data_IF_805490428585
#
_entry.id   IF_805490428585
#
_cell.length_a   1.000
_cell.length_b   1.000
_cell.length_c   1.000
_cell.angle_alpha   90.00
_cell.angle_beta   90.00
_cell.angle_gamma   90.00
#
_symmetry.space_group_name_H-M   'P 1'
#
loop_
_entity.id
_entity.type
_entity.pdbx_description
1 polymer ?
#
# COMPACT_ATOMS: atom_id res chain seq x y z
N UNK A 1 32.36 -26.68 -17.59
CA UNK A 1 31.49 -25.47 -17.53
C UNK A 1 30.29 -26.11 -16.79
N UNK A 2 30.03 -25.48 -15.58
CA UNK A 2 28.12 -26.05 -14.90
C UNK A 2 27.34 -24.14 -15.33
N UNK A 3 26.75 -24.76 -16.48
CA UNK A 3 25.80 -23.64 -16.81
C UNK A 3 24.90 -23.22 -15.79
N UNK A 4 25.17 -21.47 -14.69
CA UNK A 4 24.04 -21.16 -14.67
C UNK A 4 22.75 -21.05 -15.48
N UNK A 5 21.79 -21.68 -15.63
CA UNK A 5 20.61 -21.58 -16.20
C UNK A 5 19.95 -20.72 -15.79
N UNK A 6 20.13 -19.73 -17.02
CA UNK A 6 19.36 -18.03 -16.64
C UNK A 6 17.54 -18.74 -16.79
N UNK A 7 16.93 -19.10 -15.73
CA UNK A 7 15.73 -19.23 -15.73
C UNK A 7 14.67 -17.72 -16.18
N UNK A 8 14.31 -17.68 -17.54
CA UNK A 8 13.35 -16.13 -17.49
C UNK A 8 11.85 -17.07 -16.81
N UNK A 9 11.81 -17.36 -15.70
CA UNK A 9 10.57 -17.50 -15.05
C UNK A 9 10.47 -16.20 -14.38
N UNK A 10 8.84 -15.94 -14.29
CA UNK A 10 8.23 -14.71 -13.72
C UNK A 10 8.03 -15.23 -12.21
N UNK A 11 8.47 -14.57 -11.23
CA UNK A 11 8.26 -14.81 -9.77
C UNK A 11 7.29 -14.13 -9.28
N UNK A 12 6.69 -14.92 -7.94
CA UNK A 12 5.62 -13.70 -6.90
C UNK A 12 6.83 -13.48 -5.99
N UNK A 13 6.93 -12.32 -6.05
CA UNK A 13 7.40 -11.79 -4.79
C UNK A 13 6.55 -11.53 -3.78
N UNK A 14 6.63 -12.57 -2.78
CA UNK A 14 6.26 -12.49 -1.23
C UNK A 14 6.14 -11.47 -0.16
N UNK A 15 5.79 -11.32 0.47
CA UNK A 15 6.36 -9.73 1.74
C UNK A 15 7.39 -10.39 2.23
N UNK A 16 7.55 -11.47 2.34
CA UNK A 16 9.47 -11.87 3.17
C UNK A 16 10.21 -10.71 2.19
N UNK A 17 10.42 -10.88 0.56
CA UNK A 17 11.50 -10.31 -0.09
C UNK A 17 11.83 -9.27 -0.04
N UNK A 18 10.79 -7.90 0.41
CA UNK A 18 10.65 -6.66 0.34
C UNK A 18 11.22 -6.16 1.74
N UNK A 19 12.05 -6.86 2.54
CA UNK A 19 12.29 -6.56 3.95
C UNK A 19 13.46 -6.78 3.84
N UNK A 20 14.10 -7.40 3.12
CA UNK A 20 15.44 -8.03 3.01
C UNK A 20 16.65 -7.76 2.12
N UNK A 21 16.10 -7.24 1.14
CA UNK A 21 16.57 -6.17 -0.28
C UNK A 21 17.33 -4.97 0.35
N UNK A 22 18.18 -5.10 0.82
CA UNK A 22 19.30 -4.33 1.73
C UNK A 22 20.60 -3.69 1.06
N UNK A 23 21.55 -3.06 0.97
CA UNK A 23 22.72 -2.81 0.55
C UNK A 23 23.74 -3.78 0.03
N UNK A 24 23.71 -4.63 1.02
CA UNK A 24 25.02 -5.61 1.45
C UNK A 24 24.86 -7.04 0.71
N UNK A 25 25.54 -7.06 -0.05
CA UNK A 25 25.20 -8.11 -0.99
C UNK A 25 25.56 -9.65 -0.71
N UNK A 26 25.51 -10.30 -1.22
CA UNK A 26 25.75 -11.72 -1.52
C UNK A 26 26.64 -12.37 -0.07
N UNK A 27 27.36 -12.09 -0.31
CA UNK A 27 28.56 -12.60 0.71
C UNK A 27 28.55 -12.23 2.10
N UNK A 28 27.83 -11.03 2.42
CA UNK A 28 28.02 -11.25 3.98
C UNK A 28 26.74 -11.86 4.68
N UNK A 29 25.68 -12.49 3.51
CA UNK A 29 24.52 -13.78 3.95
C UNK A 29 25.15 -14.82 4.04
N UNK A 30 25.79 -15.24 3.34
CA UNK A 30 26.30 -16.51 3.21
C UNK A 30 27.70 -16.77 4.54
N UNK A 31 28.11 -16.09 4.93
CA UNK A 31 28.69 -16.05 6.28
C UNK A 31 27.84 -15.97 7.32
N UNK A 32 26.72 -15.26 7.31
CA UNK A 32 25.82 -15.42 8.18
C UNK A 32 25.00 -16.77 8.76
N UNK A 33 24.90 -17.36 7.45
CA UNK A 33 23.84 -18.67 7.15
C UNK A 33 24.89 -19.92 7.53
N UNK A 34 26.01 -19.36 7.39
CA UNK A 34 27.03 -20.56 7.80
C UNK A 34 27.06 -20.13 9.51
N UNK A 35 27.63 -19.19 9.76
CA UNK A 35 27.90 -18.57 11.10
C UNK A 35 27.45 -18.57 12.08
N UNK A 36 26.02 -18.29 11.74
CA UNK A 36 24.54 -18.07 12.74
C UNK A 36 23.58 -18.86 12.40
N UNK A 37 23.36 -19.54 11.24
CA UNK A 37 22.42 -20.64 11.15
C UNK A 37 22.45 -22.37 11.01
N UNK A 38 24.04 -22.11 11.16
CA UNK A 38 24.53 -23.83 10.98
C UNK A 38 23.87 -24.35 10.03
N UNK A 39 23.98 -23.82 8.99
CA UNK A 39 23.74 -24.28 7.47
C UNK A 39 25.11 -24.86 6.99
N UNK A 40 25.27 -26.20 6.66
CA UNK A 40 25.81 -27.04 5.39
C UNK A 40 25.94 -26.75 3.82
N UNK A 41 26.48 -25.00 3.94
CA UNK A 41 26.35 -24.44 3.02
C UNK A 41 28.10 -25.20 2.17
N UNK A 42 27.69 -25.97 0.97
CA UNK A 42 28.94 -26.71 -0.12
C UNK A 42 29.85 -25.10 -0.31
N UNK A 43 31.01 -25.71 -0.14
CA UNK A 43 31.85 -24.52 -0.50
C UNK A 43 31.93 -24.27 -1.93
N UNK A 44 31.25 -25.32 -3.04
CA UNK A 44 31.49 -24.65 -4.72
C UNK A 44 30.17 -23.84 -4.22
N UNK A 45 28.82 -23.70 -3.56
CA UNK A 45 28.06 -22.59 -3.23
C UNK A 45 28.60 -21.19 -2.44
N UNK A 46 29.49 -21.41 -1.98
CA UNK A 46 30.17 -20.31 -1.37
C UNK A 46 31.01 -19.75 -2.36
N UNK A 47 31.89 -20.09 -2.52
CA UNK A 47 32.91 -19.81 -3.83
C UNK A 47 31.68 -19.38 -5.37
N UNK A 48 30.60 -19.84 -5.36
CA UNK A 48 29.81 -19.02 -6.32
C UNK A 48 28.81 -17.95 -5.68
N UNK A 49 28.62 -17.69 -4.67
CA UNK A 49 28.27 -16.43 -4.07
C UNK A 49 29.55 -15.28 -3.68
N UNK A 50 30.71 -15.68 -3.65
CA UNK A 50 31.91 -15.09 -3.83
C UNK A 50 31.78 -14.27 -5.18
N UNK A 51 31.68 -14.94 -6.57
CA UNK A 51 31.67 -14.71 -7.88
C UNK A 51 30.79 -14.00 -7.84
N UNK A 52 29.26 -14.00 -7.29
CA UNK A 52 28.02 -13.28 -7.92
C UNK A 52 27.77 -11.60 -6.51
N UNK A 53 29.00 -11.51 -6.78
CA UNK A 53 29.25 -9.50 -6.39
C UNK A 53 28.53 -8.50 -6.79
N UNK A 54 28.11 -9.37 -8.45
CA UNK A 54 27.18 -8.44 -8.99
C UNK A 54 25.54 -8.76 -9.13
N UNK A 55 25.00 -9.74 -8.34
CA UNK A 55 23.38 -9.78 -8.12
C UNK A 55 23.41 -9.18 -6.85
N UNK A 56 21.72 -9.33 -6.82
CA UNK A 56 20.96 -8.58 -5.57
C UNK A 56 20.89 -9.55 -4.59
N UNK A 57 19.80 -10.33 -4.58
CA UNK A 57 19.58 -11.38 -3.87
C UNK A 57 20.01 -12.77 -4.12
N UNK A 58 20.04 -13.52 -3.46
CA UNK A 58 19.93 -15.03 -3.25
C UNK A 58 19.63 -15.64 -2.75
N UNK A 59 18.87 -17.08 -2.43
CA UNK A 59 18.43 -18.19 -1.74
C UNK A 59 19.20 -19.54 -1.85
N UNK A 60 19.89 -19.85 -0.80
CA UNK A 60 20.66 -21.37 -0.77
C UNK A 60 19.34 -22.38 -0.54
N UNK A 61 19.46 -23.16 -1.53
CA UNK A 61 18.61 -24.28 -1.03
C UNK A 61 19.84 -25.79 -0.89
N UNK A 62 19.59 -26.39 -0.29
CA UNK A 62 20.46 -27.84 -0.01
C UNK A 62 21.09 -28.03 -1.34
N UNK A 63 19.98 -28.20 -2.66
CA UNK A 63 20.59 -28.73 -3.94
C UNK A 63 20.78 -27.84 -4.97
N UNK A 64 20.38 -26.82 -4.40
CA UNK A 64 20.72 -25.46 -6.02
C UNK A 64 21.26 -24.07 -5.12
N UNK A 65 21.47 -23.02 -6.00
CA UNK A 65 20.88 -21.49 -5.54
C UNK A 65 20.04 -21.12 -6.31
N UNK A 66 19.45 -19.63 -5.92
CA UNK A 66 18.49 -19.36 -6.59
C UNK A 66 19.39 -17.76 -6.66
N UNK A 67 19.64 -16.88 -7.65
CA UNK A 67 20.05 -15.16 -7.88
C UNK A 67 19.22 -14.88 -8.50
N UNK A 68 19.36 -13.63 -7.98
CA UNK A 68 18.35 -12.43 -8.79
C UNK A 68 19.51 -11.23 -9.17
N UNK A 69 19.43 -10.91 -9.95
CA UNK A 69 19.85 -9.57 -10.80
C UNK A 69 19.75 -8.54 -9.87
N UNK A 70 20.80 -7.60 -9.23
CA UNK A 70 20.14 -6.16 -8.49
C UNK A 70 18.91 -5.47 -9.36
N UNK A 71 18.38 -4.93 -7.96
CA UNK A 71 16.82 -4.70 -8.65
C UNK A 71 17.40 -3.13 -9.07
N UNK A 72 17.03 -2.25 -10.11
CA UNK A 72 17.64 -0.69 -10.85
C UNK A 72 16.44 0.03 -10.07
N UNK A 73 15.43 0.02 -9.24
CA UNK A 73 15.08 0.69 -8.22
C UNK A 73 14.93 0.06 -7.32
N UNK A 74 14.16 0.55 -5.71
CA UNK A 74 13.65 0.17 -4.55
C UNK A 74 13.27 1.15 -3.87
N UNK A 75 12.17 1.15 -4.02
CA UNK A 75 11.27 2.30 -3.39
C UNK A 75 10.60 1.92 -1.61
N UNK A 76 10.34 2.15 -0.58
CA UNK A 76 9.80 1.91 0.46
C UNK A 76 9.30 3.29 1.36
N UNK A 77 8.30 3.08 1.94
CA UNK A 77 7.68 3.71 2.55
C UNK A 77 8.54 3.99 4.19
N UNK A 78 8.43 5.00 5.08
CA UNK A 78 8.82 5.45 6.24
C UNK A 78 9.33 3.90 7.75
N UNK A 79 7.94 2.63 6.87
CA UNK A 79 8.42 1.24 7.64
C UNK A 79 8.91 0.57 6.85
N UNK A 80 9.47 0.67 5.87
CA UNK A 80 10.50 -0.12 5.38
C UNK A 80 9.88 -0.84 4.21
N UNK A 81 8.46 -0.81 3.96
CA UNK A 81 7.54 -1.62 3.47
C UNK A 81 7.66 -1.50 1.90
N UNK A 82 7.55 -2.10 0.83
CA UNK A 82 7.32 -1.85 -0.54
C UNK A 82 6.30 -0.62 -0.91
N UNK A 83 6.40 0.56 -1.19
CA UNK A 83 5.49 1.33 -1.63
C UNK A 83 6.40 2.34 -2.58
N UNK A 84 5.96 2.88 -3.67
CA UNK A 84 5.76 3.71 -4.87
C UNK A 84 4.38 4.26 -5.23
N UNK A 85 4.41 5.40 -5.37
CA UNK A 85 3.16 6.43 -6.07
C UNK A 85 3.16 6.55 -7.38
N UNK A 86 4.88 6.21 -7.95
CA UNK A 86 4.94 7.09 -9.67
C UNK A 86 5.82 6.10 -10.41
N UNK A 87 5.27 4.81 -9.97
CA UNK A 87 6.01 3.51 -10.49
C UNK A 87 6.07 2.25 -9.45
N UNK A 88 7.08 1.41 -10.66
CA UNK A 88 7.23 -0.42 -9.61
C UNK A 88 8.04 -0.11 -8.21
N UNK A 89 7.14 -0.67 -7.26
CA UNK A 89 8.04 -0.41 -5.87
C UNK A 89 9.40 -0.90 -6.17
N UNK A 90 9.31 -1.61 -7.08
CA UNK A 90 11.06 -2.48 -7.24
C UNK A 90 11.04 -2.87 -8.81
N UNK A 91 11.79 -2.66 -9.32
CA UNK A 91 11.96 -2.91 -11.04
C UNK A 91 13.49 -3.59 -11.10
N UNK A 92 13.61 -4.00 -12.63
CA UNK A 92 15.01 -4.91 -12.85
C UNK A 92 14.82 -3.93 -13.93
N UNK A 93 15.92 -4.40 -14.90
CA UNK A 93 17.07 -3.98 -16.25
C UNK A 93 15.99 -4.31 -17.45
N UNK A 94 15.20 -5.68 -17.47
CA UNK A 94 14.99 -6.09 -17.94
C UNK A 94 13.25 -5.65 -18.05
N UNK A 95 13.10 -4.51 -17.67
CA UNK A 95 11.66 -4.18 -17.54
C UNK A 95 10.70 -4.75 -16.45
N UNK A 96 11.18 -5.94 -15.76
CA UNK A 96 10.28 -6.26 -15.01
C UNK A 96 10.28 -5.58 -13.45
N UNK A 97 9.09 -5.73 -12.74
CA UNK A 97 9.15 -4.93 -11.91
C UNK A 97 7.37 -5.38 -10.62
N UNK A 98 7.27 -4.96 -10.07
CA UNK A 98 6.40 -5.25 -8.36
C UNK A 98 6.09 -3.76 -8.21
N UNK A 99 4.56 -3.55 -8.23
CA UNK A 99 3.99 -2.47 -8.18
C UNK A 99 3.59 -2.68 -6.74
N UNK A 100 3.65 -1.82 -5.19
CA UNK A 100 3.31 -1.94 -4.40
C UNK A 100 2.78 -0.91 -3.83
N UNK A 101 1.87 -0.59 -2.61
CA UNK A 101 1.36 0.57 -2.43
C UNK A 101 1.35 0.15 -0.83
N UNK A 102 1.98 0.76 0.06
CA UNK A 102 2.40 0.36 1.47
C UNK A 102 2.73 -0.96 2.30
N UNK A 103 3.27 -2.14 1.41
CA UNK A 103 3.43 -3.51 1.38
C UNK A 103 2.02 -4.31 0.63
N UNK A 104 0.87 -3.18 0.09
CA UNK A 104 0.34 -4.38 -0.69
C UNK A 104 0.78 -4.30 -2.03
N UNK A 105 0.08 -5.36 -2.76
CA UNK A 105 0.84 -5.69 -4.04
C UNK A 105 -0.24 -5.13 -4.30
N UNK A 106 -0.43 -4.32 -5.91
CA UNK A 106 -1.59 -3.65 -6.32
C UNK A 106 -1.31 -3.78 -7.75
N UNK A 107 -2.19 -3.45 -8.86
CA UNK A 107 -2.08 -3.68 -9.99
C UNK A 107 -1.45 -2.19 -10.92
N UNK A 108 -0.54 -2.86 -11.60
CA UNK A 108 0.09 -1.67 -12.74
C UNK A 108 -0.75 -0.37 -12.70
N UNK A 109 -1.75 -0.74 -13.38
CA UNK A 109 -2.54 0.34 -14.07
C UNK A 109 -3.03 1.23 -12.17
N UNK A 110 -3.09 0.39 -11.59
CA UNK A 110 -3.47 1.72 -10.65
C UNK A 110 -2.17 2.48 -10.25
N UNK A 111 -1.45 2.63 -10.68
CA UNK A 111 -0.08 3.54 -10.09
C UNK A 111 0.17 4.48 -11.60
N UNK A 112 0.46 3.61 -13.07
CA UNK A 112 0.25 4.27 -14.20
C UNK A 112 -0.17 5.06 -14.66
N UNK A 113 -1.85 4.46 -14.53
CA UNK A 113 -3.06 4.83 -15.25
C UNK A 113 -3.62 5.40 -14.01
N UNK A 114 -3.46 6.15 -13.26
CA UNK A 114 -4.27 6.90 -12.16
C UNK A 114 -5.70 7.37 -12.49
N UNK A 115 -5.35 8.13 -13.55
CA UNK A 115 -6.71 9.27 -14.15
C UNK A 115 -7.61 8.12 -14.90
N UNK A 116 -7.38 6.82 -15.37
CA UNK A 116 -8.45 6.23 -16.05
C UNK A 116 -8.74 5.38 -14.83
N UNK A 117 -8.37 5.41 -13.66
CA UNK A 117 -8.82 4.28 -12.50
C UNK A 117 -10.21 4.74 -11.66
N UNK A 118 -11.20 3.83 -12.05
CA UNK A 118 -12.75 4.38 -11.68
C UNK A 118 -12.54 3.73 -9.69
N UNK A 119 -13.95 4.67 -9.10
CA UNK A 119 -13.99 4.06 -7.99
C UNK A 119 -14.38 2.50 -8.12
N UNK A 120 -15.66 2.21 -9.02
CA UNK A 120 -16.11 0.96 -9.21
C UNK A 120 -15.19 0.09 -9.60
N UNK A 121 -14.35 0.15 -10.31
CA UNK A 121 -13.46 -1.04 -10.36
C UNK A 121 -12.46 -1.32 -9.04
N UNK A 122 -11.83 -0.30 -8.34
CA UNK A 122 -11.34 -0.12 -7.18
C UNK A 122 -12.20 -1.71 -6.29
N UNK A 123 -13.57 -0.97 -6.44
CA UNK A 123 -14.67 -1.30 -4.77
C UNK A 123 -15.15 -2.63 -5.27
N UNK A 124 -14.88 -2.96 -6.58
CA UNK A 124 -15.47 -4.01 -6.87
C UNK A 124 -13.76 -5.40 -7.41
N UNK A 125 -12.85 -4.81 -6.39
CA UNK A 125 -11.98 -5.59 -7.20
C UNK A 125 -12.09 -6.82 -6.10
N UNK A 126 -11.82 -8.23 -6.24
CA UNK A 126 -11.52 -9.60 -4.84
C UNK A 126 -11.03 -9.09 -3.86
N UNK A 127 -9.89 -8.84 -3.94
CA UNK A 127 -9.09 -8.62 -2.64
C UNK A 127 -9.13 -7.25 -2.02
N UNK A 128 -9.49 -7.29 -0.63
CA UNK A 128 -9.70 -7.03 -0.04
C UNK A 128 -8.79 -6.02 0.83
N UNK A 129 -7.57 -6.32 0.91
CA UNK A 129 -6.57 -5.04 0.44
C UNK A 129 -5.74 -4.61 -0.11
N UNK A 130 -5.98 -5.21 -1.41
CA UNK A 130 -6.25 -4.24 -2.88
C UNK A 130 -7.14 -3.15 -2.91
N UNK A 131 -8.79 -3.40 -2.57
CA UNK A 131 -9.54 -2.63 -2.72
C UNK A 131 -8.90 -1.21 -1.45
N UNK A 132 -8.82 -1.87 -0.44
CA UNK A 132 -8.20 -0.87 0.25
C UNK A 132 -6.94 0.22 -0.06
N UNK A 133 -6.13 -0.35 -0.62
CA UNK A 133 -5.28 0.14 -0.96
C UNK A 133 -4.90 1.05 -2.47
N UNK A 134 -6.30 0.72 -3.59
CA UNK A 134 -6.92 1.51 -4.34
C UNK A 134 -7.75 2.89 -4.11
N UNK A 135 -8.26 2.12 -3.21
CA UNK A 135 -9.54 3.41 -2.11
C UNK A 135 -8.43 4.69 -1.34
N UNK A 136 -7.14 4.39 -1.31
CA UNK A 136 -5.60 5.24 -0.71
C UNK A 136 -5.39 5.55 -2.04
N UNK A 137 -5.00 4.97 -3.29
CA UNK A 137 -4.59 5.64 -4.51
C UNK A 137 -5.67 6.40 -5.22
N UNK A 138 -6.95 6.26 -5.24
CA UNK A 138 -8.06 7.41 -6.11
C UNK A 138 -8.15 8.50 -4.65
N UNK A 139 -7.95 8.09 -3.25
CA UNK A 139 -8.21 9.15 -2.85
C UNK A 139 -9.91 9.13 -2.28
N UNK A 140 -10.02 9.03 -0.91
CA UNK A 140 -11.53 8.69 -0.17
C UNK A 140 -13.00 9.58 -0.93
N UNK A 141 -12.10 11.03 -1.21
CA UNK A 141 -13.02 11.85 -1.58
C UNK A 141 -13.60 11.79 -2.86
N UNK A 142 -12.73 11.28 -3.38
CA UNK A 142 -13.51 10.66 -4.91
C UNK A 142 -14.33 9.26 -4.46
N UNK A 143 -13.87 8.76 -3.61
CA UNK A 143 -14.64 7.32 -3.83
C UNK A 143 -16.09 7.50 -3.21
N UNK A 144 -16.04 8.06 -2.19
CA UNK A 144 -17.63 8.57 -1.11
C UNK A 144 -18.28 9.32 -2.14
N UNK A 145 -17.44 10.64 -2.57
CA UNK A 145 -18.80 11.66 -3.51
C UNK A 145 -19.32 10.58 -4.87
N UNK A 146 -18.74 9.50 -5.77
CA UNK A 146 -19.30 8.75 -5.88
C UNK A 146 -20.83 7.35 -5.55
N UNK A 147 -20.45 6.84 -4.24
CA UNK A 147 -21.33 5.96 -3.89
C UNK A 147 -22.98 6.71 -3.49
N UNK A 148 -24.01 5.94 -3.21
CA UNK A 148 -25.29 6.01 -3.25
C UNK A 148 -24.70 6.32 -1.71
N UNK A 149 -25.48 6.86 -0.97
CA UNK A 149 -25.43 7.52 0.19
C UNK A 149 -27.05 8.04 1.15
N UNK A 150 -27.38 7.25 1.67
CA UNK A 150 -28.36 8.08 2.78
C UNK A 150 -28.18 9.13 3.61
N UNK A 151 -28.97 10.11 3.67
CA UNK A 151 -28.81 11.52 4.37
C UNK A 151 -29.44 11.09 5.67
N UNK A 152 -28.66 11.25 6.40
CA UNK A 152 -29.54 11.43 8.54
C UNK A 152 -29.32 12.65 8.96
N UNK A 153 -28.80 13.69 8.48
CA UNK A 153 -28.85 14.87 9.04
C UNK A 153 -28.37 15.96 8.39
N UNK A 154 -28.64 16.98 8.16
CA UNK A 154 -28.14 18.35 7.33
C UNK A 154 -28.21 19.68 8.25
N UNK A 155 -27.08 19.51 8.54
CA UNK A 155 -26.66 21.52 8.89
C UNK A 155 -27.14 22.47 7.80
N UNK A 156 -27.69 23.58 8.34
CA UNK A 156 -27.49 24.99 7.40
C UNK A 156 -26.18 25.43 7.04
N UNK A 157 -25.11 25.23 8.19
CA UNK A 157 -23.83 25.56 7.86
C UNK A 157 -23.45 24.93 7.35
N UNK A 158 -22.78 24.68 5.74
CA UNK A 158 -22.21 24.38 5.03
C UNK A 158 -20.76 23.55 5.59
N UNK A 159 -19.91 24.15 6.72
CA UNK A 159 -19.13 23.75 7.77
C UNK A 159 -18.98 23.01 8.23
N UNK A 160 -20.32 22.59 8.53
CA UNK A 160 -20.76 21.72 9.87
C UNK A 160 -21.09 20.47 8.68
N UNK A 161 -21.78 20.80 7.51
CA UNK A 161 -22.11 19.74 6.45
C UNK A 161 -23.38 19.08 6.86
N UNK A 162 -23.11 17.87 5.87
CA UNK A 162 -24.04 16.59 5.98
C UNK A 162 -23.33 15.57 6.33
N UNK A 163 -24.47 14.93 7.23
CA UNK A 163 -24.20 13.27 8.07
C UNK A 163 -24.66 12.55 6.93
N UNK A 164 -24.20 11.74 6.38
CA UNK A 164 -24.48 10.70 5.73
C UNK A 164 -23.99 9.24 6.21
N UNK A 165 -24.74 8.29 5.36
CA UNK A 165 -24.53 7.09 5.93
C UNK A 165 -24.39 6.39 4.22
N UNK A 166 -22.66 5.96 4.06
CA UNK A 166 -22.80 4.67 2.97
C UNK A 166 -22.58 3.21 2.94
N UNK A 167 -22.77 2.01 2.12
CA UNK A 167 -22.36 0.98 2.31
C UNK A 167 -21.63 0.87 1.65
N UNK A 168 -20.41 0.50 2.11
CA UNK A 168 -18.98 0.07 1.24
C UNK A 168 -19.30 -1.35 1.61
N UNK A 169 -18.31 -2.08 0.37
CA UNK A 169 -18.30 -3.25 0.52
C UNK A 169 -18.20 -4.11 1.37
N UNK A 170 -17.11 -3.61 2.41
CA UNK A 170 -16.72 -4.70 3.34
C UNK A 170 -16.94 -4.22 4.63
N UNK A 171 -17.84 -2.94 5.12
CA UNK A 171 -18.03 -2.30 5.91
C UNK A 171 -19.87 -1.39 5.74
N UNK A 172 -20.89 -2.11 5.43
CA UNK A 172 -22.03 -1.13 5.36
C UNK A 172 -22.67 -0.59 6.45
N UNK A 173 -23.32 0.34 6.07
CA UNK A 173 -23.81 1.53 7.38
C UNK A 173 -22.76 2.52 7.70
N UNK A 174 -21.61 2.26 6.97
CA UNK A 174 -20.72 3.10 7.47
C UNK A 174 -20.67 4.64 7.47
N UNK A 175 -20.48 5.72 8.61
CA UNK A 175 -21.14 7.05 8.84
C UNK A 175 -19.52 8.38 8.49
N UNK A 176 -19.96 9.24 7.64
CA UNK A 176 -19.06 10.33 6.95
C UNK A 176 -20.07 11.53 7.49
N UNK A 177 -19.41 12.39 7.42
CA UNK A 177 -19.96 13.58 7.19
C UNK A 177 -19.28 14.53 5.84
N UNK A 178 -20.11 15.14 5.29
CA UNK A 178 -19.75 15.67 4.35
C UNK A 178 -19.68 16.97 4.28
N UNK A 179 -18.92 18.04 4.51
CA UNK A 179 -18.39 19.19 5.03
C UNK A 179 -17.89 20.08 4.09
N UNK A 180 -18.00 21.60 3.57
CA UNK A 180 -17.21 22.33 3.26
C UNK A 180 -16.16 22.92 3.60
N UNK A 181 -14.73 22.66 3.37
CA UNK A 181 -13.57 23.18 4.07
C UNK A 181 -13.91 24.40 3.80
N UNK A 182 -12.70 25.51 4.66
CA UNK A 182 -12.27 26.99 4.21
C UNK A 182 -12.17 27.10 2.82
N UNK A 183 -11.33 26.40 1.87
CA UNK A 183 -10.46 26.98 0.63
C UNK A 183 -11.87 26.15 -0.54
N UNK A 184 -13.36 25.82 -0.29
CA UNK A 184 -14.45 25.98 -0.47
C UNK A 184 -14.64 24.22 -1.45
N UNK A 185 -13.16 23.42 -1.28
CA UNK A 185 -13.83 22.06 -1.46
C UNK A 185 -14.92 21.08 -0.29
N UNK A 186 -15.36 20.43 -1.16
CA UNK A 186 -15.96 18.93 -0.08
C UNK A 186 -15.16 18.13 0.27
N UNK A 187 -14.90 17.74 1.29
CA UNK A 187 -14.52 16.97 2.10
C UNK A 187 -15.45 15.89 2.94
N UNK A 188 -14.75 14.62 3.40
CA UNK A 188 -15.39 13.62 3.50
C UNK A 188 -14.52 12.95 4.92
N UNK A 189 -15.10 12.76 6.17
CA UNK A 189 -14.31 12.39 7.28
C UNK A 189 -15.34 11.40 7.90
N UNK A 190 -14.98 10.60 8.92
CA UNK A 190 -15.48 9.67 9.46
C UNK A 190 -15.97 10.04 10.30
N UNK A 191 -17.60 9.29 10.85
CA UNK A 191 -18.42 9.94 11.88
C UNK A 191 -18.85 9.03 12.62
N UNK A 192 -18.92 8.90 14.10
CA UNK A 192 -19.64 7.58 14.40
C UNK A 192 -20.74 7.00 14.60
N UNK A 193 -20.65 5.65 14.77
CA UNK A 193 -21.87 5.41 14.29
C UNK A 193 -23.23 5.45 14.91
N UNK A 194 -23.03 6.11 16.22
CA UNK A 194 -23.91 6.46 17.10
C UNK A 194 -24.77 7.83 17.23
N UNK A 195 -23.56 8.80 16.25
CA UNK A 195 -24.18 10.29 15.85
C UNK A 195 -25.33 10.47 15.01
N UNK A 196 -25.74 11.05 15.66
CA UNK A 196 -27.71 11.04 14.91
C UNK A 196 -27.34 12.59 14.42
N UNK A 197 -26.63 13.82 14.35
CA UNK A 197 -26.35 15.16 13.93
C UNK A 197 -24.99 15.16 13.17
N UNK A 198 -24.78 16.01 12.35
CA UNK A 198 -23.63 16.72 12.03
C UNK A 198 -22.79 17.75 12.52
N UNK A 199 -23.38 18.00 13.67
CA UNK A 199 -23.24 18.51 14.39
C UNK A 199 -22.15 17.46 15.44
N UNK A 200 -22.78 16.86 16.12
CA UNK A 200 -21.93 16.06 17.19
C UNK A 200 -21.02 14.93 16.12
N UNK A 201 -21.37 14.93 14.80
CA UNK A 201 -20.31 13.78 14.12
C UNK A 201 -19.16 14.70 14.02
N UNK A 202 -19.16 16.18 13.57
CA UNK A 202 -17.97 17.01 13.90
C UNK A 202 -17.51 17.31 14.90
N UNK A 203 -17.86 17.46 15.77
CA UNK A 203 -17.57 17.55 17.59
C UNK A 203 -16.46 16.38 17.98
N UNK A 204 -17.10 15.13 17.79
CA UNK A 204 -16.37 13.93 17.94
C UNK A 204 -15.07 14.05 17.27
N UNK A 205 -14.76 13.96 16.17
CA UNK A 205 -13.86 14.59 15.48
C UNK A 205 -12.97 15.18 16.00
N UNK A 206 -13.07 15.95 16.79
CA UNK A 206 -12.54 17.38 17.88
C UNK A 206 -12.70 16.67 19.49
N UNK A 207 -12.93 15.39 19.28
CA UNK A 207 -12.95 15.37 20.87
C UNK A 207 -13.97 16.18 21.87
N UNK A 208 -15.13 16.89 21.48
CA UNK A 208 -16.03 17.75 21.82
C UNK A 208 -17.21 16.99 21.70
N UNK A 209 -17.86 17.37 23.00
CA UNK A 209 -19.83 17.75 22.50
C UNK A 209 -20.12 18.98 22.03
N UNK A 210 -21.07 18.59 20.99
CA UNK A 210 -21.96 19.22 20.14
C UNK A 210 -21.70 20.74 20.68
N UNK A 211 -22.31 20.75 22.37
CA UNK A 211 -22.32 21.82 22.94
C UNK A 211 -21.44 23.15 22.76
N UNK A 212 -20.05 22.69 23.26
CA UNK A 212 -18.26 23.10 23.33
C UNK A 212 -18.01 23.40 21.70
N UNK A 213 -18.72 22.64 20.24
CA UNK A 213 -17.82 22.67 19.58
C UNK A 213 -18.42 24.18 18.79
N UNK A 214 -17.48 24.92 18.29
CA UNK A 214 -17.51 25.95 17.31
C UNK A 214 -16.84 25.73 16.19
N UNK A 215 -17.52 25.67 14.49
CA UNK A 215 -16.59 25.43 13.45
C UNK A 215 -15.76 26.77 13.78
N UNK A 216 -14.34 25.86 13.72
CA UNK A 216 -13.31 26.62 13.23
C UNK A 216 -12.93 26.42 11.57
N UNK A 217 -12.43 27.25 11.00
CA UNK A 217 -11.95 26.93 9.30
C UNK A 217 -10.82 26.06 9.40
N UNK A 218 -11.48 24.97 8.65
CA UNK A 218 -10.52 23.80 8.49
C UNK A 218 -10.23 24.04 7.30
N UNK A 219 -8.59 23.94 6.80
CA UNK A 219 -7.74 24.02 6.14
C UNK A 219 -7.37 23.07 4.86
#
# INVERSE_FOLDING_TARGET
ARRAVRWKKRWAVGGAVADTCGPRGPLRHATFYRDHCNLTIANEVLAAAEDVTECGWWWPHRDYVIVCDRPTRLERDDRGRLHSGDGPAIAWEDGWGVYSWHGTRVPREWIESRDTLTPETVLHHRDMEQRRAGCEILGWNRILASLPHRVIDADADPEIGTLIEIDLPDSPGERFVRARCGTGRWIYYGAPPEACTALEACAASYQLSAAEYRPEVRT
#
